data_IF_206938529779
#
_entry.id   IF_206938529779
#
_cell.length_a   1.000
_cell.length_b   1.000
_cell.length_c   1.000
_cell.angle_alpha   90.00
_cell.angle_beta   90.00
_cell.angle_gamma   90.00
#
_symmetry.space_group_name_H-M   'P 1'
#
loop_
_entity.id
_entity.type
_entity.pdbx_description
1 polymer ?
#
# COMPACT_ATOMS: atom_id res chain seq x y z
N UNK A 1 -16.13 -54.12 -13.17
CA UNK A 1 -16.91 -53.26 -14.41
C UNK A 1 -17.08 -52.31 -14.58
N UNK A 2 -16.60 -50.92 -15.09
CA UNK A 2 -15.38 -51.46 -16.21
C UNK A 2 -14.68 -49.86 -15.92
N UNK A 3 -12.87 -50.46 -16.07
CA UNK A 3 -11.84 -49.81 -16.47
C UNK A 3 -11.68 -49.36 -18.15
N UNK A 4 -12.08 -47.66 -18.72
CA UNK A 4 -11.69 -47.73 -19.56
C UNK A 4 -10.46 -47.29 -19.90
N UNK A 5 -9.46 -47.81 -19.99
CA UNK A 5 -7.80 -47.04 -20.68
C UNK A 5 -7.89 -46.71 -22.36
N UNK A 6 -7.55 -45.59 -22.06
CA UNK A 6 -6.94 -44.26 -23.43
C UNK A 6 -5.30 -45.04 -23.64
N UNK A 7 -5.73 -45.19 -25.14
CA UNK A 7 -3.77 -45.35 -25.13
C UNK A 7 -3.16 -43.81 -25.40
N UNK A 8 -2.02 -43.60 -25.22
CA UNK A 8 -1.20 -42.62 -25.74
C UNK A 8 -0.38 -42.92 -27.38
N UNK A 9 -0.29 -41.50 -27.62
CA UNK A 9 0.69 -41.65 -28.82
C UNK A 9 1.42 -40.39 -29.04
N UNK A 10 2.78 -40.63 -28.72
CA UNK A 10 3.92 -39.92 -28.66
C UNK A 10 4.56 -40.22 -29.64
N UNK A 11 4.17 -39.15 -30.97
CA UNK A 11 5.06 -38.87 -31.88
C UNK A 11 5.77 -37.61 -32.04
N UNK A 12 7.14 -37.49 -31.05
CA UNK A 12 8.00 -36.48 -31.43
C UNK A 12 9.02 -36.39 -32.84
N UNK A 13 8.12 -35.59 -33.89
CA UNK A 13 8.97 -35.20 -34.96
C UNK A 13 9.91 -33.69 -34.12
N UNK A 14 10.99 -34.09 -35.24
CA UNK A 14 11.99 -33.21 -35.02
C UNK A 14 11.62 -31.77 -36.22
N UNK A 15 11.90 -30.70 -35.68
CA UNK A 15 11.44 -29.25 -36.28
C UNK A 15 12.27 -28.20 -35.05
N UNK A 16 13.21 -28.44 -34.46
CA UNK A 16 13.40 -27.03 -33.78
C UNK A 16 15.15 -27.32 -34.08
N UNK A 17 15.24 -26.25 -35.25
CA UNK A 17 17.08 -25.24 -35.30
C UNK A 17 16.72 -24.43 -36.16
N UNK A 18 15.43 -23.49 -36.19
CA UNK A 18 15.46 -22.40 -37.24
C UNK A 18 14.70 -20.90 -36.53
N UNK A 19 14.83 -21.04 -35.46
CA UNK A 19 14.27 -19.44 -34.35
C UNK A 19 15.10 -18.65 -33.86
N UNK A 20 16.19 -18.56 -33.53
CA UNK A 20 17.15 -18.10 -32.85
C UNK A 20 17.63 -16.32 -33.59
N UNK A 21 17.65 -16.71 -34.86
CA UNK A 21 17.57 -15.62 -35.98
C UNK A 21 17.08 -14.84 -36.37
N UNK A 22 16.07 -14.89 -35.88
CA UNK A 22 14.79 -14.04 -36.02
C UNK A 22 14.51 -12.81 -35.29
N UNK A 23 14.82 -12.83 -33.95
CA UNK A 23 14.56 -12.05 -32.79
C UNK A 23 15.85 -10.89 -32.94
N UNK A 24 17.29 -11.25 -32.99
CA UNK A 24 17.91 -10.88 -33.57
C UNK A 24 17.93 -9.06 -34.29
N UNK A 25 16.85 -9.05 -35.40
CA UNK A 25 17.08 -8.48 -36.83
C UNK A 25 16.07 -7.29 -36.07
N UNK A 26 14.56 -7.63 -35.37
CA UNK A 26 13.67 -7.20 -34.52
C UNK A 26 13.90 -6.12 -33.65
N UNK A 27 14.90 -6.72 -32.90
CA UNK A 27 15.36 -5.59 -31.81
C UNK A 27 16.34 -4.00 -32.48
N UNK A 28 17.21 -4.79 -33.74
CA UNK A 28 17.81 -3.34 -34.43
C UNK A 28 16.61 -2.42 -35.13
N UNK A 29 15.36 -2.95 -35.47
CA UNK A 29 14.78 -2.37 -36.08
C UNK A 29 13.95 -0.71 -35.12
N UNK A 30 13.66 -1.89 -34.11
CA UNK A 30 13.00 -0.67 -32.87
C UNK A 30 14.01 0.72 -32.90
N UNK A 31 15.73 0.26 -32.42
CA UNK A 31 16.73 1.40 -32.02
C UNK A 31 16.87 2.21 -33.47
N UNK A 32 16.47 1.71 -34.59
CA UNK A 32 17.09 2.89 -35.70
C UNK A 32 15.48 3.68 -35.21
N UNK A 33 14.38 3.21 -35.15
CA UNK A 33 13.19 4.51 -35.06
C UNK A 33 12.86 5.23 -34.16
N UNK A 34 13.20 4.99 -32.67
CA UNK A 34 13.70 5.96 -31.62
C UNK A 34 14.79 6.93 -32.30
N UNK A 35 15.70 6.31 -32.88
CA UNK A 35 16.53 7.73 -33.48
C UNK A 35 16.16 8.36 -34.46
N UNK A 36 15.38 8.43 -35.73
CA UNK A 36 14.97 9.14 -36.40
C UNK A 36 14.03 9.82 -35.99
N UNK A 37 12.73 9.65 -34.84
CA UNK A 37 12.46 10.68 -34.11
C UNK A 37 13.16 12.03 -33.18
N UNK A 38 14.53 11.09 -32.38
CA UNK A 38 15.41 12.24 -31.97
C UNK A 38 16.27 13.52 -33.11
N UNK A 39 16.10 13.04 -33.86
CA UNK A 39 16.76 14.11 -35.25
C UNK A 39 14.87 14.96 -35.71
N UNK A 40 14.29 14.57 -35.59
CA UNK A 40 13.01 15.36 -35.99
C UNK A 40 12.91 16.48 -34.71
N UNK A 41 12.74 15.76 -33.53
CA UNK A 41 12.48 16.86 -32.72
C UNK A 41 13.77 18.02 -32.43
N UNK A 42 14.99 17.36 -32.67
CA UNK A 42 15.84 18.32 -32.39
C UNK A 42 16.11 19.53 -32.98
N UNK A 43 15.23 19.65 -34.52
CA UNK A 43 15.23 20.55 -35.79
C UNK A 43 14.60 21.67 -34.89
N UNK A 44 13.40 21.23 -34.53
CA UNK A 44 12.17 22.28 -34.12
C UNK A 44 12.73 23.28 -33.04
N UNK A 45 13.72 22.94 -32.03
CA UNK A 45 14.55 23.60 -30.88
C UNK A 45 15.56 24.59 -31.93
N UNK A 46 15.81 23.64 -32.56
CA UNK A 46 17.16 25.04 -33.23
C UNK A 46 16.69 25.83 -34.35
N UNK A 47 15.83 26.01 -35.05
CA UNK A 47 15.20 26.37 -35.64
C UNK A 47 14.35 27.82 -34.92
N UNK A 48 14.08 27.61 -33.66
CA UNK A 48 13.87 29.03 -33.26
C UNK A 48 14.93 29.97 -32.45
N UNK A 49 15.98 28.80 -32.42
CA UNK A 49 17.44 29.59 -32.19
C UNK A 49 17.96 30.48 -33.47
N UNK A 50 17.40 29.84 -34.82
CA UNK A 50 18.12 30.64 -35.73
C UNK A 50 17.69 31.66 -36.28
N UNK A 51 15.91 31.67 -35.90
CA UNK A 51 15.40 33.13 -36.00
C UNK A 51 15.54 34.36 -35.05
N UNK A 52 16.42 33.97 -33.77
CA UNK A 52 16.49 34.95 -32.77
C UNK A 52 17.61 35.74 -32.95
N UNK A 53 18.56 35.10 -34.28
CA UNK A 53 19.94 35.52 -34.75
C UNK A 53 20.63 36.48 -35.75
N UNK A 54 19.60 36.61 -36.44
CA UNK A 54 18.83 37.48 -37.65
C UNK A 54 18.98 39.03 -37.54
N UNK A 55 18.30 39.27 -36.15
CA UNK A 55 18.08 40.95 -35.40
C UNK A 55 19.28 41.43 -34.53
N UNK A 56 20.28 41.37 -34.55
CA UNK A 56 21.32 41.94 -33.69
C UNK A 56 21.60 43.16 -34.17
N UNK A 57 20.65 44.30 -33.96
CA UNK A 57 20.30 46.17 -34.26
C UNK A 57 20.00 46.13 -33.10
N UNK A 58 21.04 46.58 -31.93
CA UNK A 58 20.65 47.60 -31.03
C UNK A 58 19.50 47.53 -30.45
N UNK A 59 20.03 47.05 -28.73
CA UNK A 59 18.92 47.87 -27.27
C UNK A 59 19.33 47.15 -26.43
N UNK A 60 19.92 47.80 -25.64
CA UNK A 60 19.79 46.94 -24.18
C UNK A 60 18.54 47.02 -23.26
N UNK A 61 17.95 45.89 -23.26
CA UNK A 61 16.91 45.37 -22.84
C UNK A 61 16.73 44.23 -22.03
N UNK A 62 16.42 44.51 -20.71
CA UNK A 62 16.25 43.41 -19.94
C UNK A 62 15.43 41.46 -20.19
N UNK A 63 16.55 40.51 -19.12
CA UNK A 63 16.09 39.51 -19.90
C UNK A 63 14.52 39.61 -20.11
N UNK A 64 14.00 39.05 -20.79
CA UNK A 64 12.78 38.34 -21.41
C UNK A 64 13.31 37.37 -21.33
N UNK A 65 13.36 36.14 -20.59
CA UNK A 65 13.41 34.91 -20.96
C UNK A 65 12.38 34.13 -21.61
N UNK A 66 12.20 34.54 -23.11
CA UNK A 66 11.33 34.06 -24.15
C UNK A 66 11.28 32.64 -23.00
N UNK A 67 9.48 32.66 -22.83
CA UNK A 67 9.01 31.14 -22.75
C UNK A 67 9.44 29.85 -22.82
N UNK A 68 9.88 29.92 -24.67
CA UNK A 68 9.91 28.78 -25.40
C UNK A 68 11.25 28.54 -25.04
N UNK A 69 12.33 29.21 -24.72
CA UNK A 69 13.48 28.77 -24.38
C UNK A 69 14.07 27.99 -22.97
N UNK A 70 12.85 28.47 -22.44
CA UNK A 70 12.84 27.89 -20.75
C UNK A 70 12.29 26.02 -21.31
N UNK A 71 11.28 25.34 -22.00
CA UNK A 71 11.16 24.44 -22.56
C UNK A 71 12.22 23.71 -23.25
N UNK A 72 12.51 24.13 -23.90
CA UNK A 72 13.89 23.67 -24.65
C UNK A 72 14.95 22.99 -24.18
N UNK A 73 15.28 23.79 -22.96
CA UNK A 73 16.30 23.72 -21.93
C UNK A 73 15.73 22.32 -21.11
N UNK A 74 14.89 22.38 -20.55
CA UNK A 74 14.08 21.33 -19.90
C UNK A 74 13.91 19.98 -20.54
N UNK A 75 13.71 19.77 -21.82
CA UNK A 75 13.61 18.89 -22.78
C UNK A 75 15.34 18.15 -22.71
N UNK A 76 16.16 19.30 -23.20
CA UNK A 76 17.38 19.30 -23.10
C UNK A 76 18.12 18.21 -21.87
N UNK A 77 18.13 18.82 -20.77
CA UNK A 77 18.37 18.19 -19.48
C UNK A 77 17.93 16.86 -19.22
N UNK A 78 16.53 16.56 -19.39
CA UNK A 78 16.28 15.16 -19.28
C UNK A 78 15.19 15.20 -20.14
N UNK A 79 15.27 14.06 -21.17
CA UNK A 79 14.44 13.75 -22.48
C UNK A 79 13.51 13.04 -21.98
N UNK A 80 13.33 12.21 -20.99
CA UNK A 80 11.64 11.60 -20.18
C UNK A 80 11.30 12.71 -19.14
N UNK A 81 11.87 14.22 -19.12
CA UNK A 81 10.95 14.69 -18.06
C UNK A 81 9.37 14.66 -17.95
N UNK A 82 8.48 15.39 -18.90
CA UNK A 82 7.55 15.36 -19.02
C UNK A 82 6.80 13.65 -18.74
N UNK A 83 7.53 12.46 -19.04
CA UNK A 83 6.84 10.94 -18.63
C UNK A 83 7.00 10.60 -16.96
N UNK A 84 8.21 11.26 -16.70
CA UNK A 84 8.22 10.64 -15.25
C UNK A 84 7.39 11.95 -14.29
N UNK A 85 7.42 12.73 -14.91
CA UNK A 85 6.41 13.33 -14.23
C UNK A 85 4.93 13.40 -14.29
N UNK A 86 4.41 13.24 -15.39
CA UNK A 86 2.89 12.62 -15.46
C UNK A 86 2.82 11.32 -14.53
N UNK A 87 3.69 9.81 -14.88
CA UNK A 87 3.36 9.12 -13.86
C UNK A 87 3.58 9.72 -12.18
N UNK A 88 4.58 10.40 -11.67
CA UNK A 88 4.00 11.05 -10.52
C UNK A 88 3.61 11.96 -10.26
N UNK A 89 2.74 12.56 -10.80
CA UNK A 89 1.38 13.06 -10.85
C UNK A 89 0.53 11.93 -10.38
N UNK A 90 -0.05 10.72 -11.63
CA UNK A 90 -0.91 9.82 -11.18
C UNK A 90 -0.18 9.18 -9.58
N UNK A 91 0.81 8.85 -9.54
CA UNK A 91 1.33 8.39 -8.25
C UNK A 91 0.64 9.77 -7.25
N UNK A 92 0.81 10.30 -7.10
CA UNK A 92 0.04 11.41 -6.12
C UNK A 92 -1.65 11.45 -6.14
N UNK A 93 -1.61 11.24 -6.73
CA UNK A 93 -3.67 11.00 -7.44
C UNK A 93 -4.03 9.73 -6.96
N UNK A 94 -3.11 8.58 -6.99
CA UNK A 94 -3.43 7.70 -6.59
C UNK A 94 -3.70 6.88 -5.08
N UNK A 95 -2.55 8.26 -4.45
CA UNK A 95 -2.23 7.91 -3.45
C UNK A 95 -2.77 8.85 -2.34
N UNK A 96 -3.59 10.08 -3.16
CA UNK A 96 -4.97 10.73 -2.60
C UNK A 96 -6.27 10.18 -2.47
N UNK A 97 -6.20 9.58 -3.16
CA UNK A 97 -7.56 9.00 -3.35
C UNK A 97 -7.38 7.62 -2.30
N UNK A 98 -6.42 6.58 -2.07
CA UNK A 98 -6.26 5.69 -0.72
C UNK A 98 -6.49 6.41 0.31
N UNK A 99 -5.61 7.90 0.73
CA UNK A 99 -5.68 8.19 2.00
C UNK A 99 -7.22 8.87 2.23
N UNK A 100 -8.08 9.47 0.93
CA UNK A 100 -9.18 9.03 1.56
C UNK A 100 -10.06 8.03 2.05
N UNK A 101 -10.19 7.33 1.37
CA UNK A 101 -10.33 5.95 1.24
C UNK A 101 -10.20 5.62 2.88
N UNK A 102 -8.73 5.46 3.57
CA UNK A 102 -7.78 4.99 4.70
C UNK A 102 -8.79 5.47 5.81
N UNK A 103 -8.64 6.94 5.55
CA UNK A 103 -9.04 8.29 6.57
C UNK A 103 -11.00 7.96 6.71
N UNK A 104 -11.38 7.63 5.59
CA UNK A 104 -13.14 7.56 5.80
C UNK A 104 -13.26 6.39 6.93
N UNK A 105 -12.59 5.37 6.23
CA UNK A 105 -12.48 4.15 7.01
C UNK A 105 -11.94 4.43 8.54
N UNK A 106 -11.06 4.96 8.82
CA UNK A 106 -10.47 5.47 10.02
C UNK A 106 -11.97 6.50 10.89
N UNK A 107 -12.28 7.18 10.25
CA UNK A 107 -13.42 8.06 11.04
C UNK A 107 -14.28 7.37 11.79
N UNK A 108 -14.92 5.98 10.79
CA UNK A 108 -16.22 5.60 11.15
C UNK A 108 -15.91 4.25 12.13
N UNK A 109 -14.47 4.30 12.03
CA UNK A 109 -14.01 3.07 12.95
C UNK A 109 -13.64 3.69 14.23
N UNK A 110 -12.61 4.97 14.31
CA UNK A 110 -12.12 5.23 15.55
C UNK A 110 -12.79 5.87 16.33
N UNK A 111 -13.93 6.17 16.15
CA UNK A 111 -14.80 7.14 17.01
C UNK A 111 -15.50 6.02 17.68
N UNK A 112 -16.13 5.26 16.97
CA UNK A 112 -17.10 4.14 17.93
C UNK A 112 -16.28 2.84 18.60
N UNK A 113 -15.05 2.49 18.22
CA UNK A 113 -14.19 0.89 18.72
C UNK A 113 -13.07 1.49 19.22
N UNK A 114 -12.23 2.63 19.52
CA UNK A 114 -11.12 2.85 19.90
C UNK A 114 -11.18 3.04 21.18
N UNK A 115 -12.33 2.29 22.48
CA UNK A 115 -11.98 1.50 23.72
C UNK A 115 -11.04 0.56 23.58
N UNK A 116 -9.86 0.44 23.92
CA UNK A 116 -8.93 -0.49 24.80
C UNK A 116 -9.62 -2.08 24.96
N UNK A 117 -10.75 -2.09 25.06
CA UNK A 117 -11.81 -2.86 26.02
C UNK A 117 -13.23 -3.80 25.95
N UNK A 118 -13.26 -2.93 24.27
CA UNK A 118 -14.41 -3.73 23.21
C UNK A 118 -14.00 -4.34 22.58
N UNK A 119 -13.91 -5.55 22.94
CA UNK A 119 -13.36 -6.90 21.79
C UNK A 119 -11.85 -7.53 22.03
N UNK A 120 -11.56 -8.30 23.04
CA UNK A 120 -10.90 -8.93 22.52
C UNK A 120 -11.29 -10.67 21.85
N UNK A 121 -12.42 -10.55 21.78
CA UNK A 121 -13.09 -11.96 20.80
C UNK A 121 -13.85 -11.70 19.48
N UNK A 122 -14.11 -10.62 18.91
CA UNK A 122 -15.04 -10.00 17.54
C UNK A 122 -13.41 -9.92 17.58
N UNK A 123 -12.96 -10.63 16.17
CA UNK A 123 -11.85 -10.13 15.34
C UNK A 123 -11.74 -9.15 15.41
N UNK A 124 -10.31 -8.45 15.78
CA UNK A 124 -9.51 -7.22 15.96
C UNK A 124 -9.80 -6.22 14.81
N UNK A 125 -11.08 -5.77 14.67
CA UNK A 125 -11.31 -4.93 13.35
C UNK A 125 -9.74 -4.13 12.56
N UNK A 126 -9.48 -4.94 11.69
CA UNK A 126 -8.33 -5.13 10.65
C UNK A 126 -8.83 -3.87 9.90
N UNK A 127 -9.89 -3.39 9.91
CA UNK A 127 -9.60 -2.04 9.28
C UNK A 127 -9.20 -0.87 10.44
N UNK A 128 -8.88 -1.31 11.69
CA UNK A 128 -8.44 -0.03 12.74
C UNK A 128 -6.96 -0.64 11.91
N UNK A 129 -6.49 -1.40 12.16
CA UNK A 129 -5.44 -1.61 11.63
C UNK A 129 -4.97 -1.19 9.81
N UNK A 130 -5.52 -1.52 9.14
CA UNK A 130 -5.65 -0.89 7.78
C UNK A 130 -5.82 0.56 7.78
N UNK A 131 -6.53 1.17 8.57
CA UNK A 131 -6.27 2.68 8.70
C UNK A 131 -4.88 3.35 9.26
N UNK A 132 -4.45 2.83 10.27
CA UNK A 132 -2.78 2.67 10.71
C UNK A 132 -2.12 2.53 10.31
N UNK A 133 -1.80 2.06 9.19
CA UNK A 133 -0.73 1.26 8.58
C UNK A 133 -0.88 1.72 7.10
N UNK A 134 -2.04 2.18 6.24
CA UNK A 134 -2.30 2.92 5.08
C UNK A 134 -2.01 3.86 5.74
N UNK A 135 -2.74 4.55 6.24
CA UNK A 135 -2.70 6.09 5.90
C UNK A 135 -1.36 6.86 6.14
N UNK A 136 -0.33 6.77 7.30
CA UNK A 136 1.18 6.37 7.28
C UNK A 136 2.04 6.55 5.72
N UNK A 137 1.52 5.17 5.16
CA UNK A 137 2.17 4.86 4.08
C UNK A 137 1.54 6.09 2.96
N UNK A 138 0.22 6.13 2.84
CA UNK A 138 -0.16 7.12 1.46
C UNK A 138 0.15 8.53 1.64
N UNK A 139 0.77 8.86 2.85
CA UNK A 139 0.97 10.53 3.52
C UNK A 139 2.26 10.38 2.75
N UNK A 140 3.14 9.07 3.14
CA UNK A 140 4.67 9.48 2.97
C UNK A 140 5.05 8.95 1.75
N UNK A 141 3.84 8.47 0.53
CA UNK A 141 4.10 8.22 -0.81
C UNK A 141 3.59 9.88 -1.52
N UNK A 142 2.38 10.28 -1.07
CA UNK A 142 1.96 11.52 -1.42
C UNK A 142 2.79 12.65 -1.38
N UNK A 143 3.75 12.56 0.06
CA UNK A 143 4.69 14.00 0.49
C UNK A 143 5.96 13.68 -0.57
N UNK A 144 6.00 12.55 -0.70
CA UNK A 144 7.47 12.01 -1.77
C UNK A 144 7.25 12.33 -2.82
N UNK A 145 6.02 12.24 -3.37
CA UNK A 145 5.82 12.38 -5.08
C UNK A 145 5.43 13.59 -5.16
N UNK A 146 4.94 14.72 -4.10
CA UNK A 146 4.54 16.30 -4.38
C UNK A 146 6.05 16.86 -4.05
N UNK A 147 7.30 16.31 -3.44
CA UNK A 147 8.66 16.51 -3.10
C UNK A 147 9.09 16.33 -4.23
N UNK A 148 9.08 15.48 -5.09
CA UNK A 148 10.01 15.18 -6.14
C UNK A 148 9.20 16.09 -7.00
N UNK A 149 8.47 16.33 -7.39
CA UNK A 149 7.57 17.09 -8.55
C UNK A 149 7.69 18.01 -8.09
N UNK A 150 7.82 18.89 -6.84
CA UNK A 150 8.44 20.28 -6.53
C UNK A 150 10.01 20.43 -6.99
N UNK A 151 10.45 19.90 -6.71
CA UNK A 151 12.06 19.89 -6.73
C UNK A 151 12.45 19.95 -8.07
N UNK A 152 11.33 19.28 -9.09
CA UNK A 152 11.50 18.99 -10.28
C UNK A 152 11.02 20.90 -11.19
N UNK A 153 10.07 21.15 -10.61
CA UNK A 153 9.65 22.30 -11.36
C UNK A 153 10.34 23.36 -10.74
N UNK A 154 10.63 23.65 -9.21
CA UNK A 154 11.59 24.71 -8.75
C UNK A 154 12.92 24.74 -9.05
N UNK A 155 13.93 24.22 -9.40
CA UNK A 155 14.91 23.63 -9.93
C UNK A 155 15.21 24.86 -11.27
N UNK A 156 15.63 26.27 -11.14
CA UNK A 156 16.30 26.82 -11.88
C UNK A 156 17.40 26.62 -12.63
N UNK A 157 17.92 25.50 -12.14
CA UNK A 157 19.45 25.01 -12.90
C UNK A 157 19.09 24.04 -13.30
N UNK A 158 19.42 23.16 -14.53
CA UNK A 158 19.05 21.84 -15.40
C UNK A 158 20.15 20.38 -14.61
N UNK A 159 20.89 20.56 -13.41
CA UNK A 159 21.24 19.51 -12.32
C UNK A 159 20.00 18.79 -12.11
N UNK A 160 20.05 17.21 -12.67
CA UNK A 160 19.54 16.43 -12.50
C UNK A 160 19.63 15.74 -10.67
N UNK A 161 18.63 15.34 -10.41
CA UNK A 161 18.41 14.68 -8.84
C UNK A 161 19.04 13.64 -9.29
N UNK A 162 19.83 13.00 -8.19
CA UNK A 162 20.83 11.94 -8.40
C UNK A 162 20.31 10.94 -8.48
N UNK A 163 20.34 9.96 -9.22
CA UNK A 163 19.23 8.82 -10.05
C UNK A 163 19.36 7.69 -9.18
N UNK A 164 20.53 7.29 -8.42
CA UNK A 164 20.50 6.32 -7.29
C UNK A 164 19.95 6.82 -5.83
N UNK A 165 19.74 8.27 -5.75
CA UNK A 165 18.48 8.77 -4.11
C UNK A 165 17.29 8.41 -4.86
N UNK A 166 16.64 8.94 -6.26
CA UNK A 166 15.34 9.09 -6.22
C UNK A 166 14.96 6.95 -6.45
N UNK A 167 16.06 6.14 -7.18
CA UNK A 167 15.91 4.99 -7.13
C UNK A 167 15.18 4.31 -5.99
N UNK A 168 16.30 4.86 -4.83
CA UNK A 168 16.42 3.96 -3.43
C UNK A 168 15.12 4.24 -2.91
N UNK A 169 14.86 5.57 -2.52
CA UNK A 169 13.59 5.69 -1.91
C UNK A 169 12.28 5.34 -2.74
N UNK A 170 12.18 4.92 -4.00
CA UNK A 170 11.36 4.48 -4.75
C UNK A 170 10.98 3.05 -4.49
N UNK A 171 12.01 2.38 -4.59
CA UNK A 171 12.44 1.08 -4.12
C UNK A 171 11.60 0.42 -2.85
N UNK A 172 12.15 1.68 -1.91
CA UNK A 172 11.68 1.80 0.14
C UNK A 172 9.67 1.72 0.02
N UNK A 173 9.63 2.98 -0.98
CA UNK A 173 7.97 2.78 -1.15
C UNK A 173 7.59 1.75 -1.74
N UNK A 174 7.86 1.02 -2.70
CA UNK A 174 7.88 -0.05 -3.18
C UNK A 174 7.15 -1.31 -2.11
N UNK A 175 8.48 -1.52 -1.58
CA UNK A 175 8.55 -2.27 -0.66
C UNK A 175 7.45 -2.14 0.65
N UNK A 176 7.07 -1.03 1.14
CA UNK A 176 6.47 -0.84 1.88
C UNK A 176 4.62 -1.00 1.91
N UNK A 177 4.57 -0.49 -0.06
CA UNK A 177 2.90 -0.33 -0.35
C UNK A 177 2.63 -2.41 -0.37
N UNK A 178 3.80 -3.48 -0.50
CA UNK A 178 3.46 -4.59 -0.31
C UNK A 178 2.86 -4.82 1.04
N UNK A 179 2.99 -4.41 2.69
CA UNK A 179 2.53 -4.40 3.39
C UNK A 179 1.54 -3.74 3.77
N UNK A 180 0.86 -2.74 3.34
CA UNK A 180 -0.37 -1.86 2.64
C UNK A 180 -1.32 -2.83 2.23
N UNK A 181 -0.63 -3.70 1.15
CA UNK A 181 -1.99 -4.56 0.08
C UNK A 181 -2.20 -5.80 0.89
N UNK A 182 -1.63 -6.20 1.49
CA UNK A 182 -1.35 -7.65 2.38
C UNK A 182 -2.27 -7.07 3.44
N UNK A 183 -1.80 -6.17 4.03
CA UNK A 183 -3.37 -5.77 5.48
C UNK A 183 -4.57 -5.21 4.71
N UNK A 184 -4.74 -4.42 3.75
CA UNK A 184 -5.84 -4.09 2.91
C UNK A 184 -6.55 -5.41 2.86
N UNK A 185 -6.13 -6.63 2.20
CA UNK A 185 -6.97 -7.95 1.51
C UNK A 185 -7.06 -8.86 2.49
N UNK A 186 -6.32 -8.67 3.70
CA UNK A 186 -6.66 -9.08 5.31
C UNK A 186 -7.81 -9.09 5.61
N UNK A 187 -8.31 -7.18 5.77
CA UNK A 187 -9.31 -6.79 6.21
C UNK A 187 -10.73 -6.90 5.75
N UNK A 188 -10.37 -6.96 4.12
CA UNK A 188 -11.78 -7.00 3.19
C UNK A 188 -12.13 -8.19 3.28
N UNK A 189 -10.51 -9.36 3.51
CA UNK A 189 -11.24 -11.09 4.08
C UNK A 189 -12.38 -11.08 5.19
N UNK A 190 -11.55 -10.06 5.94
CA UNK A 190 -12.09 -10.58 7.78
C UNK A 190 -13.46 -9.70 7.84
N UNK A 191 -13.85 -8.86 6.95
CA UNK A 191 -15.33 -7.78 6.52
C UNK A 191 -16.19 -8.51 6.09
N UNK A 192 -15.82 -9.38 5.38
CA UNK A 192 -16.38 -10.26 4.26
C UNK A 192 -16.82 -11.46 5.15
N UNK A 193 -16.06 -12.05 5.84
CA UNK A 193 -16.11 -13.16 6.48
C UNK A 193 -17.00 -12.48 8.37
N UNK A 194 -17.50 -11.51 8.38
CA UNK A 194 -17.94 -10.80 9.46
C UNK A 194 -19.59 -11.40 9.42
N UNK A 195 -20.12 -11.48 10.55
CA UNK A 195 -21.01 -12.55 10.95
C UNK A 195 -21.05 -14.09 10.14
N UNK A 196 -20.30 -14.38 10.18
CA UNK A 196 -20.23 -16.12 9.72
C UNK A 196 -19.12 -16.53 10.29
N UNK A 197 -19.56 -17.93 10.79
CA UNK A 197 -18.61 -18.76 11.52
C UNK A 197 -17.55 -19.74 10.60
N UNK A 198 -16.85 -20.55 11.15
CA UNK A 198 -15.79 -20.93 10.33
C UNK A 198 -16.28 -22.19 9.47
N UNK A 199 -17.90 -23.01 9.79
CA UNK A 199 -18.66 -23.31 8.85
C UNK A 199 -19.69 -22.73 7.81
N UNK A 200 -19.45 -21.24 8.00
CA UNK A 200 -20.22 -20.62 7.37
C UNK A 200 -21.89 -20.53 7.75
N UNK A 201 -22.04 -20.56 8.97
CA UNK A 201 -23.18 -20.35 9.52
C UNK A 201 -22.93 -18.91 10.02
N UNK A 202 -24.42 -18.38 9.85
CA UNK A 202 -24.62 -16.73 10.58
C UNK A 202 -24.91 -16.45 11.75
N UNK A 203 -23.75 -16.62 12.68
CA UNK A 203 -23.21 -16.79 13.88
C UNK A 203 -22.14 -15.43 14.30
N UNK A 204 -22.69 -14.64 15.41
CA UNK A 204 -21.13 -13.90 15.82
C UNK A 204 -21.07 -14.06 16.86
N UNK A 205 -19.77 -14.84 17.07
CA UNK A 205 -19.64 -15.22 18.68
C UNK A 205 -18.88 -13.94 19.50
N UNK A 206 -19.50 -13.69 20.55
CA UNK A 206 -19.18 -12.97 21.01
C UNK A 206 -18.30 -13.56 22.53
N UNK A 207 -16.80 -13.66 22.75
CA UNK A 207 -15.93 -14.46 23.37
C UNK A 207 -15.76 -13.64 24.82
N UNK A 208 -16.40 -12.24 24.81
CA UNK A 208 -16.09 -11.90 26.04
C UNK A 208 -17.09 -12.09 27.19
N UNK A 209 -16.35 -12.77 28.33
CA UNK A 209 -17.05 -13.09 29.41
C UNK A 209 -16.86 -11.51 30.43
N UNK A 210 -18.54 -11.52 30.60
CA UNK A 210 -19.51 -10.40 31.22
C UNK A 210 -19.38 -11.12 32.16
N UNK A 211 -18.27 -10.29 33.37
CA UNK A 211 -18.63 -10.47 34.81
C UNK A 211 -19.84 -9.42 35.61
N UNK A 212 -20.85 -10.03 36.02
CA UNK A 212 -21.71 -9.50 36.70
C UNK A 212 -21.28 -9.29 37.85
N UNK A 213 -21.96 -8.24 38.68
CA UNK A 213 -21.38 -7.79 40.12
C UNK A 213 -21.74 -8.57 41.38
N UNK A 214 -22.38 -9.92 40.47
CA UNK A 214 -22.79 -10.70 41.58
C UNK A 214 -22.05 -12.08 41.06
N UNK A 215 -20.81 -12.45 40.17
CA UNK A 215 -19.69 -13.25 39.50
C UNK A 215 -20.36 -14.19 38.77
N UNK A 216 -21.62 -13.61 38.15
CA UNK A 216 -21.81 -14.48 37.02
C UNK A 216 -21.41 -13.85 35.84
N UNK A 217 -20.50 -15.07 35.44
CA UNK A 217 -19.91 -14.90 33.73
C UNK A 217 -21.09 -15.07 32.78
N UNK A 218 -21.55 -14.45 31.91
CA UNK A 218 -22.41 -14.81 30.82
C UNK A 218 -21.41 -15.14 29.08
N UNK A 219 -21.73 -16.02 28.42
CA UNK A 219 -21.17 -16.22 27.22
C UNK A 219 -22.23 -15.80 26.18
N UNK A 220 -22.56 -15.40 25.19
CA UNK A 220 -23.31 -15.69 24.44
C UNK A 220 -22.95 -15.31 22.60
N UNK A 221 -23.71 -14.97 22.12
CA UNK A 221 -23.93 -15.40 20.49
C UNK A 221 -24.81 -14.52 19.69
N UNK A 222 -24.28 -13.77 18.81
CA UNK A 222 -25.79 -12.68 18.04
C UNK A 222 -26.18 -13.89 16.91
N UNK A 223 -27.36 -14.00 16.89
CA UNK A 223 -28.12 -15.07 15.70
C UNK A 223 -28.84 -13.68 14.56
N UNK A 224 -28.61 -13.70 13.74
CA UNK A 224 -29.46 -12.87 12.52
C UNK A 224 -30.81 -13.26 12.28
N UNK A 225 -31.65 -12.11 12.58
CA UNK A 225 -33.20 -12.34 12.55
C UNK A 225 -32.91 -11.97 11.14
N UNK A 226 -33.42 -13.34 10.07
CA UNK A 226 -33.66 -13.00 8.52
C UNK A 226 -34.40 -11.61 7.98
N UNK A 227 -35.84 -12.24 8.93
CA UNK A 227 -36.88 -10.94 8.45
C UNK A 227 -36.56 -9.72 9.03
N UNK A 228 -35.97 -9.24 9.73
CA UNK A 228 -35.49 -7.82 10.39
C UNK A 228 -34.13 -7.57 9.29
N UNK A 229 -33.10 -8.22 9.17
CA UNK A 229 -31.82 -8.25 8.87
C UNK A 229 -30.91 -7.44 9.84
N UNK A 230 -31.57 -7.98 11.26
CA UNK A 230 -30.70 -7.70 12.82
C UNK A 230 -30.63 -8.88 13.42
N UNK A 231 -29.09 -8.18 14.10
CA UNK A 231 -28.62 -8.89 14.68
C UNK A 231 -28.75 -9.23 16.12
N UNK A 232 -29.25 -10.44 16.75
CA UNK A 232 -30.47 -10.45 18.30
C UNK A 232 -28.98 -11.39 19.15
N UNK A 233 -29.00 -10.85 20.04
CA UNK A 233 -27.67 -11.30 21.03
C UNK A 233 -28.69 -12.48 21.86
N UNK A 234 -27.86 -13.79 22.54
CA UNK A 234 -28.67 -14.66 22.41
C UNK A 234 -27.54 -15.36 23.52
N UNK A 235 -27.57 -15.08 25.22
CA UNK A 235 -26.66 -15.68 26.33
C UNK A 235 -26.72 -17.25 25.91
N UNK A 236 -25.53 -17.64 25.24
CA UNK A 236 -25.51 -19.52 24.82
C UNK A 236 -24.95 -20.06 26.41
N UNK A 237 -24.27 -19.47 27.22
CA UNK A 237 -23.84 -20.44 28.52
C UNK A 237 -23.64 -18.96 29.72
N UNK A 238 -23.82 -19.33 30.91
CA UNK A 238 -23.66 -18.58 32.25
C UNK A 238 -22.68 -19.38 33.37
N UNK A 239 -21.38 -18.88 33.46
CA UNK A 239 -20.53 -19.38 34.87
C UNK A 239 -20.75 -18.96 35.40
N UNK A 240 -20.94 -19.27 36.67
CA UNK A 240 -21.00 -18.86 38.11
C UNK A 240 -19.31 -18.65 38.52
N UNK A 241 -18.99 -17.52 39.09
CA UNK A 241 -17.46 -17.85 38.89
C UNK A 241 -17.56 -18.55 40.77
N UNK A 242 -16.42 -19.32 41.01
CA UNK A 242 -16.90 -20.00 42.61
C UNK A 242 -16.65 -19.03 43.67
N UNK A 243 -15.53 -18.16 43.31
CA UNK A 243 -14.99 -16.84 44.62
C UNK A 243 -16.21 -15.41 44.13
N UNK A 244 -17.35 -15.14 44.59
CA UNK A 244 -17.55 -14.05 44.98
C UNK A 244 -16.79 -13.28 45.83
N UNK A 245 -15.99 -12.04 45.56
CA UNK A 245 -15.45 -11.11 46.84
C UNK A 245 -16.43 -10.92 46.69
N UNK A 246 -17.14 -10.82 48.48
CA UNK A 246 -18.12 -10.02 49.00
C UNK A 246 -17.15 -9.04 50.04
N UNK A 247 -17.90 -7.58 50.21
CA UNK A 247 -17.39 -6.69 51.25
C UNK A 247 -17.68 -6.45 52.43
N UNK A 248 -16.51 -7.53 53.50
CA UNK A 248 -17.13 -7.77 55.02
C UNK A 248 -17.00 -5.90 55.53
N UNK A 249 -18.04 -5.52 55.36
CA UNK A 249 -18.74 -4.46 56.33
C UNK A 249 -18.07 -4.31 57.65
N UNK A 250 -17.86 -5.30 58.30
CA UNK A 250 -17.57 -5.50 60.20
C UNK A 250 -15.98 -5.89 60.06
N UNK A 251 -15.45 -5.99 59.23
CA UNK A 251 -13.93 -6.48 58.71
C UNK A 251 -13.04 -5.11 58.00
N UNK A 252 -13.87 -4.88 57.09
CA UNK A 252 -13.25 -3.43 55.78
C UNK A 252 -12.64 -4.10 54.94
N UNK A 253 -12.79 -5.69 54.85
CA UNK A 253 -11.65 -6.19 54.04
C UNK A 253 -12.70 -7.01 52.83
N UNK A 254 -12.13 -7.02 51.89
CA UNK A 254 -12.79 -8.34 50.73
C UNK A 254 -12.80 -9.68 51.03
N UNK A 255 -13.63 -10.42 51.62
CA UNK A 255 -13.36 -11.94 51.55
C UNK A 255 -14.04 -12.92 50.34
N UNK A 256 -13.41 -13.92 50.27
CA UNK A 256 -13.55 -15.19 48.75
C UNK A 256 -14.66 -15.69 49.59
N UNK A 257 -15.80 -16.04 49.62
CA UNK A 257 -17.30 -16.64 49.95
C UNK A 257 -17.19 -17.98 49.10
N UNK A 258 -16.70 -19.08 49.21
CA UNK A 258 -16.97 -20.23 48.12
C UNK A 258 -18.48 -20.77 47.59
N UNK A 259 -18.88 -20.67 46.48
CA UNK A 259 -19.87 -20.69 46.14
C UNK A 259 -20.20 -22.53 46.14
N UNK A 260 -20.71 -23.30 46.79
CA UNK A 260 -21.59 -24.33 46.93
C UNK A 260 -22.62 -25.07 46.14
N UNK A 261 -22.66 -24.26 44.74
CA UNK A 261 -23.70 -24.96 44.16
C UNK A 261 -23.51 -25.52 42.72
N UNK A 262 -24.20 -25.93 41.75
CA UNK A 262 -23.80 -26.61 40.27
C UNK A 262 -22.40 -25.65 39.45
N UNK A 263 -21.42 -26.15 39.05
CA UNK A 263 -20.44 -25.42 38.02
C UNK A 263 -21.02 -25.26 37.13
N UNK A 264 -21.88 -25.71 36.93
CA UNK A 264 -22.20 -25.62 35.06
C UNK A 264 -23.61 -25.36 34.94
N UNK A 265 -25.03 -24.04 34.65
CA UNK A 265 -26.11 -24.43 34.75
C UNK A 265 -26.59 -23.98 32.93
N UNK A 266 -26.60 -25.06 32.41
CA UNK A 266 -27.31 -24.89 31.17
C UNK A 266 -28.78 -23.57 31.27
N UNK A 267 -28.51 -22.78 30.13
CA UNK A 267 -29.67 -22.31 30.85
C UNK A 267 -30.33 -22.19 29.31
N UNK A 268 -31.63 -21.97 29.16
CA UNK A 268 -32.61 -22.01 28.11
C UNK A 268 -33.27 -20.82 27.68
N UNK A 269 -33.30 -20.04 26.92
CA UNK A 269 -34.13 -19.05 26.89
C UNK A 269 -35.87 -19.64 26.78
N UNK A 270 -36.62 -19.02 27.38
CA UNK A 270 -37.72 -18.88 27.58
C UNK A 270 -38.64 -17.67 27.02
N UNK A 271 -39.18 -17.72 25.58
CA UNK A 271 -39.34 -17.29 24.88
C UNK A 271 -41.04 -16.80 26.16
N UNK A 272 -41.30 -17.55 26.70
CA UNK A 272 -42.72 -16.57 27.33
C UNK A 272 -42.80 -16.04 28.32
N UNK A 273 -41.37 -16.19 29.19
CA UNK A 273 -40.84 -15.26 30.04
C UNK A 273 -39.63 -14.23 29.55
N UNK A 274 -39.36 -14.19 28.56
CA UNK A 274 -38.47 -12.98 27.80
C UNK A 274 -36.76 -13.24 28.50
N UNK A 275 -37.10 -14.50 29.42
CA UNK A 275 -35.80 -14.43 30.35
C UNK A 275 -34.82 -15.86 30.42
N UNK A 276 -33.94 -15.77 30.70
CA UNK A 276 -33.16 -17.16 30.70
C UNK A 276 -33.63 -18.12 32.17
N UNK A 277 -34.46 -19.46 32.06
CA UNK A 277 -34.13 -20.12 32.87
C UNK A 277 -33.35 -21.23 32.83
N UNK A 278 -32.76 -21.48 34.06
CA UNK A 278 -31.56 -22.19 34.27
C UNK A 278 -32.77 -24.08 34.27
N UNK A 279 -31.83 -24.93 33.98
CA UNK A 279 -32.55 -26.20 33.64
C UNK A 279 -33.12 -26.71 35.16
N UNK A 280 -32.93 -25.84 36.26
CA UNK A 280 -33.56 -25.91 37.42
C UNK A 280 -35.01 -25.10 38.10
N UNK A 281 -35.37 -24.46 36.88
CA UNK A 281 -36.20 -23.52 36.63
C UNK A 281 -36.17 -22.15 37.35
N UNK A 282 -34.81 -21.93 38.32
CA UNK A 282 -34.34 -20.78 38.34
C UNK A 282 -34.62 -19.47 36.89
N UNK A 283 -35.38 -18.45 36.98
CA UNK A 283 -35.59 -17.59 36.19
C UNK A 283 -34.27 -16.57 36.56
N UNK A 284 -33.26 -16.18 35.69
CA UNK A 284 -32.08 -15.93 35.77
C UNK A 284 -32.77 -14.09 35.44
N UNK A 285 -32.69 -13.30 35.75
CA UNK A 285 -33.06 -12.27 35.38
C UNK A 285 -31.97 -11.26 35.06
N UNK A 286 -32.65 -10.60 33.52
CA UNK A 286 -31.19 -9.87 32.74
C UNK A 286 -30.20 -10.73 33.13
N UNK A 287 -29.66 -11.61 32.45
CA UNK A 287 -28.26 -12.21 32.68
C UNK A 287 -27.17 -11.32 31.53
N UNK A 288 -27.56 -10.45 30.63
CA UNK A 288 -26.71 -9.71 30.12
C UNK A 288 -25.92 -8.27 30.70
N UNK A 289 -25.56 -8.30 31.37
CA UNK A 289 -24.58 -7.55 32.28
C UNK A 289 -23.69 -6.98 31.19
N UNK A 290 -24.05 -5.97 30.30
CA UNK A 290 -23.37 -4.96 29.69
C UNK A 290 -22.74 -4.31 30.81
N UNK A 291 -21.31 -3.94 31.35
CA UNK A 291 -20.88 -3.81 32.07
C UNK A 291 -21.17 -2.64 32.93
N UNK A 292 -21.79 -2.47 33.94
CA UNK A 292 -21.81 -0.82 34.91
C UNK A 292 -22.57 -0.12 34.58
N UNK A 293 -23.72 0.90 35.23
CA UNK A 293 -24.49 2.12 34.45
C UNK A 293 -23.24 3.48 34.04
N UNK A 294 -22.17 3.21 34.52
CA UNK A 294 -21.07 4.53 33.86
C UNK A 294 -20.00 3.64 32.76
N UNK A 295 -20.05 1.70 32.83
CA UNK A 295 -19.23 1.98 31.67
C UNK A 295 -19.50 1.74 30.24
N UNK A 296 -19.05 2.41 29.47
CA UNK A 296 -19.78 2.55 27.75
C UNK A 296 -18.93 1.53 26.84
N UNK A 297 -19.66 1.04 25.85
CA UNK A 297 -20.70 0.96 25.99
C UNK A 297 -22.14 0.02 26.86
N UNK A 298 -23.26 0.16 27.08
CA UNK A 298 -24.26 -0.52 27.22
C UNK A 298 -24.98 -1.52 26.53
N UNK A 299 -25.32 -2.13 26.76
CA UNK A 299 -26.42 -3.46 25.95
C UNK A 299 -26.71 -2.85 24.61
N UNK A 300 -27.49 -1.79 24.52
CA UNK A 300 -28.32 -1.13 23.90
C UNK A 300 -27.52 -0.80 22.60
N UNK A 301 -26.58 0.28 22.98
CA UNK A 301 -25.49 0.93 22.30
C UNK A 301 -24.41 -0.23 21.81
N UNK A 302 -24.24 -1.20 22.30
CA UNK A 302 -23.89 -2.19 21.26
C UNK A 302 -24.10 -3.30 20.49
N UNK A 303 -25.87 -3.33 20.70
CA UNK A 303 -25.65 -4.09 19.33
C UNK A 303 -26.43 -3.14 18.73
N UNK A 304 -26.81 -2.12 18.76
CA UNK A 304 -26.45 -0.96 17.63
C UNK A 304 -25.63 -0.73 17.01
N UNK A 305 -24.46 -1.33 17.45
CA UNK A 305 -22.77 -1.06 17.36
C UNK A 305 -23.11 -2.55 16.22
N UNK A 306 -23.30 -3.40 16.63
CA UNK A 306 -23.30 -4.49 15.94
C UNK A 306 -24.22 -4.76 14.65
N UNK A 307 -25.23 -4.02 14.48
CA UNK A 307 -26.17 -4.00 13.71
C UNK A 307 -25.64 -2.70 12.32
N UNK A 308 -25.19 -1.81 12.93
CA UNK A 308 -24.74 -0.05 12.15
C UNK A 308 -23.65 -0.84 11.66
N UNK A 309 -22.32 -1.75 11.84
CA UNK A 309 -21.54 -2.31 11.41
C UNK A 309 -22.39 -3.32 10.16
N UNK A 310 -23.17 -4.34 10.81
CA UNK A 310 -23.73 -4.92 9.71
C UNK A 310 -23.99 -4.90 8.35
N UNK A 311 -24.78 -3.45 8.23
CA UNK A 311 -25.55 -2.59 7.68
C UNK A 311 -24.12 -1.95 6.72
N UNK A 312 -23.36 -1.58 7.54
CA UNK A 312 -22.45 -0.88 6.66
C UNK A 312 -21.47 -1.63 5.78
N UNK A 313 -21.21 -3.01 6.69
CA UNK A 313 -20.55 -4.18 6.15
C UNK A 313 -20.18 -3.75 4.19
N UNK A 314 -21.43 -3.71 3.33
CA UNK A 314 -20.79 -3.82 1.65
C UNK A 314 -19.28 -2.15 1.58
N UNK A 315 -20.47 -1.29 2.41
CA UNK A 315 -18.97 -0.26 1.82
C UNK A 315 -17.95 -0.11 2.82
N UNK A 316 -17.54 -1.10 4.06
CA UNK A 316 -16.92 -1.41 3.90
C UNK A 316 -15.58 -2.37 3.42
N UNK A 317 -16.27 -3.02 3.13
CA UNK A 317 -15.75 -4.34 1.93
C UNK A 317 -15.36 -3.30 0.87
N UNK A 318 -16.26 -2.63 0.05
CA UNK A 318 -16.04 -2.17 -1.08
C UNK A 318 -14.87 -0.54 -1.00
N UNK A 319 -14.75 0.18 0.03
CA UNK A 319 -13.68 0.88 0.45
C UNK A 319 -12.27 0.21 0.48
N UNK A 320 -12.24 -0.78 1.67
CA UNK A 320 -11.15 -2.07 1.76
C UNK A 320 -10.42 -2.36 0.31
N UNK A 321 -11.31 -2.76 -1.02
CA UNK A 321 -11.50 -2.95 -1.95
C UNK A 321 -10.47 -1.76 -2.67
N UNK A 322 -10.97 -1.07 -2.84
CA UNK A 322 -10.34 0.39 -3.37
C UNK A 322 -8.94 0.75 -2.89
N UNK A 323 -8.93 0.39 -1.57
CA UNK A 323 -7.68 0.99 -0.88
C UNK A 323 -6.68 0.05 -1.52
N UNK A 324 -7.22 -1.56 -1.42
CA UNK A 324 -5.98 -2.58 -2.07
C UNK A 324 -5.67 -1.82 -3.44
N UNK A 325 -6.64 -1.72 -4.61
CA UNK A 325 -6.50 -1.56 -5.97
C UNK A 325 -5.79 -0.18 -5.70
N UNK A 326 -6.05 0.66 -4.89
CA UNK A 326 -4.71 2.04 -5.10
C UNK A 326 -3.81 2.02 -4.51
N UNK A 327 -3.57 0.98 -3.44
CA UNK A 327 -2.00 0.31 -2.78
C UNK A 327 -1.17 -0.25 -3.99
N UNK A 328 -1.90 -1.14 -4.67
CA UNK A 328 -1.30 -1.62 -6.15
C UNK A 328 -0.99 -0.82 -7.16
N UNK A 329 -1.83 -0.19 -7.50
CA UNK A 329 -1.40 1.20 -8.53
C UNK A 329 -0.39 1.60 -8.02
N UNK A 330 -0.11 2.08 -6.43
CA UNK A 330 0.53 3.14 -5.91
C UNK A 330 2.15 1.74 -6.21
N UNK A 331 2.23 0.40 -6.15
CA UNK A 331 3.18 -0.33 -6.12
C UNK A 331 3.48 -0.26 -7.48
N UNK A 332 2.69 -0.58 -8.63
CA UNK A 332 3.46 -0.80 -9.86
C UNK A 332 3.76 1.07 -10.43
N UNK A 333 3.55 1.86 -9.71
CA UNK A 333 3.94 2.85 -9.99
C UNK A 333 5.44 3.70 -9.94
N UNK A 334 5.42 3.10 -8.61
CA UNK A 334 6.41 3.20 -7.70
C UNK A 334 7.92 2.46 -8.28
N UNK A 335 7.48 1.19 -8.52
CA UNK A 335 8.00 0.14 -9.34
C UNK A 335 8.68 0.60 -10.81
N UNK A 336 7.86 1.23 -11.69
CA UNK A 336 8.24 1.68 -13.08
C UNK A 336 8.40 2.98 -13.07
N UNK A 337 8.91 3.61 -11.71
CA UNK A 337 9.96 4.52 -11.80
C UNK A 337 11.18 3.92 -11.22
N UNK A 338 11.36 3.72 -9.85
CA UNK A 338 12.78 2.87 -9.65
C UNK A 338 13.31 1.80 -10.94
N UNK A 339 12.60 0.56 -11.45
CA UNK A 339 13.46 0.20 -12.59
C UNK A 339 13.90 1.34 -13.72
N UNK A 340 13.30 2.62 -13.95
CA UNK A 340 13.39 3.32 -14.80
C UNK A 340 15.00 4.15 -14.26
N UNK A 341 15.03 4.09 -13.11
CA UNK A 341 15.91 5.40 -12.23
C UNK A 341 17.14 4.79 -12.23
N UNK A 342 17.24 3.27 -12.18
CA UNK A 342 17.79 1.89 -12.22
C UNK A 342 18.65 2.15 -13.66
N UNK A 343 18.12 1.84 -14.86
CA UNK A 343 18.43 1.69 -16.25
C UNK A 343 19.31 3.20 -16.28
N UNK A 344 18.68 4.63 -16.27
CA UNK A 344 19.15 5.86 -16.08
C UNK A 344 20.66 5.60 -15.66
N UNK A 345 20.65 5.22 -14.32
CA UNK A 345 21.94 4.94 -14.01
C UNK A 345 23.31 4.30 -13.99
N UNK A 346 22.07 3.26 -14.80
CA UNK A 346 23.34 1.98 -15.33
C UNK A 346 24.10 3.04 -16.59
N UNK A 347 23.18 3.49 -17.03
CA UNK A 347 23.44 3.90 -18.75
C UNK A 347 24.73 5.13 -18.59
N UNK A 348 24.15 5.84 -17.13
CA UNK A 348 25.20 7.02 -17.18
C UNK A 348 26.74 6.43 -17.01
N UNK A 349 26.40 5.36 -16.07
CA UNK A 349 27.72 4.57 -15.38
C UNK A 349 28.67 4.20 -16.76
N UNK A 350 27.62 3.73 -17.98
CA UNK A 350 28.39 3.28 -19.02
C UNK A 350 28.61 4.06 -20.12
N UNK A 351 28.01 5.72 -19.93
CA UNK A 351 28.67 6.62 -20.65
C UNK A 351 30.12 7.45 -20.05
N UNK A 352 29.86 7.54 -18.59
CA UNK A 352 31.07 8.06 -17.97
C UNK A 352 32.27 7.12 -18.82
N UNK A 353 32.27 5.71 -18.15
CA UNK A 353 33.10 5.00 -18.84
C UNK A 353 33.41 5.07 -20.05
N UNK A 354 33.00 4.97 -21.03
CA UNK A 354 33.19 4.92 -22.00
C UNK A 354 33.83 6.82 -22.65
N UNK A 355 33.23 7.62 -21.55
CA UNK A 355 34.01 8.77 -21.93
C UNK A 355 35.17 8.91 -21.60
N UNK A 356 35.64 8.56 -20.07
CA UNK A 356 37.27 7.92 -19.33
C UNK A 356 38.04 7.19 -20.64
N UNK A 357 37.23 6.34 -21.13
CA UNK A 357 37.67 5.41 -22.28
C UNK A 357 38.49 6.31 -23.67
N UNK A 358 37.79 7.01 -23.96
CA UNK A 358 37.88 8.06 -25.20
C UNK A 358 39.10 9.01 -24.31
N UNK A 359 38.95 9.53 -23.55
CA UNK A 359 39.97 10.41 -22.99
C UNK A 359 41.05 9.90 -22.93
N UNK A 360 41.10 8.64 -22.54
CA UNK A 360 42.10 7.66 -22.30
C UNK A 360 43.06 8.00 -23.66
N UNK A 361 42.20 7.50 -24.62
CA UNK A 361 42.53 7.21 -26.27
C UNK A 361 43.44 7.93 -26.65
N UNK A 362 42.64 9.34 -26.39
CA UNK A 362 43.21 10.50 -26.57
C UNK A 362 44.26 11.14 -26.57
N UNK A 363 44.39 10.71 -24.87
CA UNK A 363 45.69 10.79 -24.14
C UNK A 363 47.31 9.78 -25.05
N UNK A 364 46.36 8.73 -25.08
CA UNK A 364 47.75 7.75 -25.96
C UNK A 364 47.76 8.44 -27.23
N UNK A 365 46.87 8.97 -28.21
CA UNK A 365 47.09 9.99 -29.40
C UNK A 365 48.10 10.81 -29.53
N UNK A 366 47.62 11.82 -28.41
CA UNK A 366 48.78 12.79 -28.57
C UNK A 366 49.79 12.73 -27.49
N UNK A 367 49.95 11.73 -26.26
CA UNK A 367 51.37 11.92 -25.89
C UNK A 367 52.67 11.43 -27.11
N UNK A 368 52.08 9.82 -28.23
CA UNK A 368 53.01 10.28 -29.22
C UNK A 368 53.77 10.97 -29.91
N UNK A 369 53.11 11.86 -30.15
CA UNK A 369 53.65 13.15 -30.98
C UNK A 369 54.36 13.75 -30.25
N UNK A 370 55.35 13.90 -29.01
CA UNK A 370 55.76 14.51 -28.49
C UNK A 370 57.10 13.57 -28.32
N UNK A 371 57.10 12.04 -28.16
CA UNK A 371 58.46 11.71 -28.31
C UNK A 371 59.45 11.00 -28.85
N UNK A 372 59.52 11.38 -30.39
CA UNK A 372 60.64 11.29 -31.18
C UNK A 372 60.40 12.59 -32.10
N UNK A 373 61.21 13.18 -31.71
CA UNK A 373 61.77 14.10 -32.75
C UNK A 373 63.56 13.35 -33.14
N UNK A 374 63.43 12.85 -34.00
CA UNK A 374 64.19 11.85 -34.56
C UNK A 374 65.55 12.12 -34.22
N UNK A 375 66.25 11.36 -33.69
CA UNK A 375 68.07 12.04 -33.24
C UNK A 375 68.73 12.23 -34.48
N UNK A 376 68.49 11.94 -35.84
CA UNK A 376 69.32 12.51 -36.85
C UNK A 376 68.62 13.91 -37.67
N UNK A 377 67.28 14.47 -37.05
CA UNK A 377 67.00 15.96 -37.01
C UNK A 377 67.80 17.00 -36.00
N UNK A 378 68.66 16.68 -35.18
CA UNK A 378 69.35 17.32 -33.92
C UNK A 378 70.84 17.19 -34.60
N UNK A 379 71.17 16.41 -35.74
CA UNK A 379 73.00 16.43 -35.94
C UNK A 379 73.29 17.52 -37.07
N UNK A 380 72.22 18.31 -37.88
CA UNK A 380 72.05 18.77 -39.22
C UNK A 380 72.57 20.22 -38.33
N UNK A 381 71.98 21.07 -37.46
CA UNK A 381 72.44 22.19 -36.77
C UNK A 381 73.57 22.77 -36.40
N UNK A 382 74.73 21.57 -36.78
CA UNK A 382 76.31 21.60 -36.11
C UNK A 382 77.22 22.66 -37.22
N UNK A 383 76.72 22.17 -38.04
CA UNK A 383 78.03 23.08 -39.49
C UNK A 383 77.39 23.84 -39.85
N UNK A 384 77.28 25.06 -39.43
CA UNK A 384 77.42 26.48 -40.34
C UNK A 384 78.51 27.49 -40.08
#
# INVERSE_FOLDING_TARGET
>A
MAATTTPSNTEKGKDEHISDKSDRVSEKGNRVSEESDYASEKGDCISAKANSISDKGSHNSETDSDPSTIWCQVKAADRFWAYKSAIRALQCLVALIGLCCAAWILKNTNSLYSGNWIYSGLPHFDDFRIGTVAVPIFVLSLTWGLLDLGVRFWRKQGRPTHPAAVAVADLLFWLTMIVAIVYATIGVARMQAFGYDANGNEVLSDETSYISRAGIHSWGQYHRNADLDLWLYTVKRVHLNQERLEWNLTTGQWSIVPYTGPMFLTANYDDSLGSWVLENGTVLGEVRACKEEYARPNCEELDMMVNDLWLEKPTHVAVGKVIAVMASLALILHFALFARASVEAIRRRREEKIEKLRADAKFELEGKDYEEEPDWMLNERGYR
#
